data_IF_228504163765
#
_entry.id   IF_228504163765
#
_cell.length_a   1.000
_cell.length_b   1.000
_cell.length_c   1.000
_cell.angle_alpha   90.00
_cell.angle_beta   90.00
_cell.angle_gamma   90.00
#
_symmetry.space_group_name_H-M   'P 1'
#
loop_
_entity.id
_entity.type
_entity.pdbx_description
1 polymer ?
#
# COMPACT_ATOMS: atom_id res chain seq x y z
N UNK A 1 89.33 9.17 -48.69
CA UNK A 1 89.42 10.34 -48.22
C UNK A 1 87.79 11.27 -48.55
N UNK A 2 86.82 11.78 -47.49
CA UNK A 2 85.24 12.20 -47.55
C UNK A 2 85.36 13.38 -48.11
N UNK A 3 84.82 14.03 -49.29
CA UNK A 3 84.48 15.25 -49.78
C UNK A 3 83.73 15.83 -49.09
N UNK A 4 84.13 17.12 -48.65
CA UNK A 4 83.85 17.97 -47.51
C UNK A 4 82.43 18.45 -47.91
N UNK A 5 81.26 19.26 -47.90
CA UNK A 5 80.24 19.62 -48.16
C UNK A 5 80.93 20.98 -48.75
N UNK A 6 80.31 21.67 -49.94
CA UNK A 6 80.57 23.22 -50.41
C UNK A 6 80.23 23.75 -49.75
N UNK A 7 80.50 25.09 -49.03
CA UNK A 7 79.56 25.85 -48.57
C UNK A 7 79.12 26.70 -49.79
N UNK A 8 77.87 27.06 -49.00
CA UNK A 8 76.95 27.70 -49.72
C UNK A 8 77.22 28.96 -49.62
N UNK A 9 77.80 30.06 -50.17
CA UNK A 9 78.22 31.28 -50.44
C UNK A 9 76.52 31.99 -49.65
N UNK A 10 76.95 33.21 -49.30
CA UNK A 10 75.87 33.88 -48.47
C UNK A 10 75.16 34.54 -49.76
N UNK A 11 74.26 34.72 -49.61
CA UNK A 11 73.37 35.65 -50.83
C UNK A 11 73.92 36.88 -51.23
N UNK A 12 74.59 37.82 -49.88
CA UNK A 12 75.11 38.64 -49.79
C UNK A 12 76.67 38.96 -50.98
N UNK A 13 76.69 37.83 -50.96
CA UNK A 13 78.71 37.43 -51.71
C UNK A 13 78.30 37.72 -53.13
N UNK A 14 77.02 37.19 -53.89
CA UNK A 14 76.91 37.38 -55.28
C UNK A 14 77.28 38.78 -55.88
N UNK A 15 77.94 39.01 -56.98
CA UNK A 15 78.20 40.29 -57.77
C UNK A 15 77.06 41.51 -57.89
N UNK A 16 75.92 40.80 -58.21
CA UNK A 16 74.64 41.17 -58.57
C UNK A 16 73.53 42.02 -57.48
N UNK A 17 74.08 41.43 -56.16
CA UNK A 17 73.09 41.43 -54.63
C UNK A 17 72.61 42.86 -54.55
N UNK A 18 73.93 44.08 -55.01
CA UNK A 18 73.97 45.42 -54.26
C UNK A 18 73.05 45.97 -55.77
N UNK A 19 72.82 45.77 -56.81
CA UNK A 19 71.98 46.23 -57.77
C UNK A 19 70.34 45.41 -57.69
N UNK A 20 70.48 44.21 -57.16
CA UNK A 20 69.33 43.78 -57.05
C UNK A 20 68.64 43.97 -55.77
N UNK A 21 69.30 45.02 -54.93
CA UNK A 21 69.24 45.07 -53.29
C UNK A 21 67.98 46.37 -54.06
N UNK A 22 69.20 47.26 -54.91
CA UNK A 22 68.67 49.00 -54.92
C UNK A 22 67.76 48.82 -56.23
N UNK A 23 67.42 47.69 -56.27
CA UNK A 23 66.01 47.40 -57.68
C UNK A 23 65.07 47.44 -56.83
N UNK A 24 65.09 46.06 -55.75
CA UNK A 24 64.04 45.03 -54.98
C UNK A 24 63.20 46.90 -53.93
N UNK A 25 64.25 47.54 -53.56
CA UNK A 25 64.20 48.70 -52.69
C UNK A 25 62.96 49.69 -53.20
N UNK A 26 63.06 49.77 -54.84
CA UNK A 26 62.73 50.86 -55.13
C UNK A 26 60.79 50.72 -55.66
N UNK A 27 60.75 48.77 -55.65
CA UNK A 27 59.42 48.66 -55.86
C UNK A 27 58.74 47.45 -53.98
N UNK A 28 59.61 47.56 -53.20
CA UNK A 28 59.17 46.86 -52.12
C UNK A 28 57.94 47.58 -51.51
N UNK A 29 57.95 48.88 -51.36
CA UNK A 29 56.35 49.84 -50.64
C UNK A 29 55.27 50.01 -51.78
N UNK A 30 55.57 49.55 -53.37
CA UNK A 30 54.46 48.86 -53.64
C UNK A 30 53.86 47.31 -53.81
N UNK A 31 54.74 46.57 -53.62
CA UNK A 31 54.38 45.32 -52.91
C UNK A 31 54.19 45.42 -51.56
N UNK A 32 54.61 45.90 -50.58
CA UNK A 32 54.72 46.11 -49.21
C UNK A 32 52.98 46.88 -49.05
N UNK A 33 52.20 47.53 -50.11
CA UNK A 33 50.83 48.07 -50.17
C UNK A 33 50.09 47.08 -50.71
N UNK A 34 50.15 46.58 -52.11
CA UNK A 34 49.41 44.96 -52.24
C UNK A 34 49.49 44.19 -51.26
N UNK A 35 50.36 43.68 -50.59
CA UNK A 35 50.12 43.14 -49.75
C UNK A 35 49.25 43.51 -48.20
N UNK A 36 49.65 44.81 -47.85
CA UNK A 36 48.61 45.28 -47.27
C UNK A 36 47.02 45.26 -47.35
N UNK A 37 46.83 46.10 -48.94
CA UNK A 37 45.51 45.67 -49.43
C UNK A 37 44.72 44.21 -49.24
N UNK A 38 45.19 43.00 -49.93
CA UNK A 38 45.18 42.21 -49.74
C UNK A 38 45.02 41.58 -48.50
N UNK A 39 45.66 41.84 -47.49
CA UNK A 39 45.35 41.09 -46.02
C UNK A 39 44.14 42.12 -45.93
N UNK A 40 43.70 43.26 -45.93
CA UNK A 40 42.72 44.44 -45.21
C UNK A 40 41.24 43.23 -45.98
N UNK A 41 41.55 42.99 -47.34
CA UNK A 41 40.19 42.07 -48.02
C UNK A 41 39.74 40.94 -47.05
N UNK A 42 41.00 40.29 -46.88
CA UNK A 42 40.92 38.70 -46.40
C UNK A 42 40.32 39.32 -44.80
N UNK A 43 41.12 39.98 -44.43
CA UNK A 43 40.42 40.08 -42.56
C UNK A 43 38.58 41.14 -43.22
N UNK A 44 38.17 41.85 -44.29
CA UNK A 44 36.80 42.34 -44.66
C UNK A 44 35.84 40.77 -44.67
N UNK A 45 36.46 40.09 -45.37
CA UNK A 45 36.17 38.33 -46.20
C UNK A 45 35.60 37.50 -44.55
N UNK A 46 36.71 37.76 -43.88
CA UNK A 46 36.47 37.05 -42.74
C UNK A 46 35.66 37.52 -41.71
N UNK A 47 35.51 38.67 -41.59
CA UNK A 47 34.75 39.51 -40.38
C UNK A 47 33.25 39.60 -41.36
N UNK A 48 32.78 39.44 -42.54
CA UNK A 48 31.47 39.34 -42.97
C UNK A 48 31.07 37.95 -42.95
N UNK A 49 31.88 36.65 -43.10
CA UNK A 49 31.88 35.43 -42.90
C UNK A 49 31.14 35.22 -41.36
N UNK A 50 32.23 35.74 -40.66
CA UNK A 50 31.86 35.23 -39.05
C UNK A 50 30.70 36.31 -38.68
N UNK A 51 30.26 37.45 -39.47
CA UNK A 51 29.19 38.45 -39.18
C UNK A 51 27.85 37.62 -39.58
N UNK A 52 27.65 36.68 -40.81
CA UNK A 52 26.97 35.33 -41.56
C UNK A 52 26.32 34.48 -40.33
N UNK A 53 27.46 34.02 -40.02
CA UNK A 53 27.47 32.70 -39.22
C UNK A 53 26.91 32.93 -37.86
N UNK A 54 27.60 34.32 -37.25
CA UNK A 54 26.73 34.63 -36.16
C UNK A 54 24.77 35.02 -36.30
N UNK A 55 24.43 35.24 -37.03
CA UNK A 55 22.88 35.66 -37.60
C UNK A 55 22.56 34.15 -37.66
N UNK A 56 23.20 33.37 -38.57
CA UNK A 56 22.61 31.31 -39.03
C UNK A 56 22.62 31.05 -37.22
N UNK A 57 23.52 31.15 -36.65
CA UNK A 57 24.10 30.70 -35.31
C UNK A 57 22.77 31.29 -34.21
N UNK A 58 22.82 32.61 -34.27
CA UNK A 58 21.38 33.18 -33.09
C UNK A 58 20.09 32.72 -33.57
N UNK A 59 19.66 32.04 -34.89
CA UNK A 59 18.23 31.85 -35.64
C UNK A 59 18.37 30.26 -34.84
N UNK A 60 19.72 29.61 -35.20
CA UNK A 60 19.81 28.57 -34.85
C UNK A 60 19.09 27.82 -33.26
N UNK A 61 19.89 29.19 -32.43
CA UNK A 61 19.70 29.14 -30.83
C UNK A 61 18.45 29.43 -30.56
N UNK A 62 17.72 29.68 -31.30
CA UNK A 62 16.39 30.41 -31.06
C UNK A 62 15.15 29.31 -31.53
N UNK A 63 15.55 28.83 -32.13
CA UNK A 63 14.76 27.27 -32.38
C UNK A 63 14.76 26.25 -31.55
N UNK A 64 16.23 26.15 -31.47
CA UNK A 64 16.49 25.02 -30.51
C UNK A 64 15.40 25.24 -29.07
N UNK A 65 15.55 26.46 -28.72
CA UNK A 65 14.96 27.23 -27.23
C UNK A 65 13.56 26.95 -27.42
N UNK A 66 13.06 27.43 -28.76
CA UNK A 66 11.72 27.39 -28.69
C UNK A 66 11.20 25.54 -28.79
N UNK A 67 11.85 25.05 -29.17
CA UNK A 67 11.44 23.56 -29.38
C UNK A 67 11.79 22.94 -28.04
N UNK A 68 12.55 23.18 -27.23
CA UNK A 68 12.75 22.61 -26.06
C UNK A 68 11.73 22.98 -24.90
N UNK A 69 11.40 24.42 -25.02
CA UNK A 69 10.43 25.01 -24.52
C UNK A 69 8.83 24.58 -24.58
N UNK A 70 8.87 23.85 -26.05
CA UNK A 70 7.58 23.10 -27.06
C UNK A 70 7.22 21.68 -25.98
N UNK A 71 8.78 20.87 -26.12
CA UNK A 71 8.77 19.91 -25.54
C UNK A 71 7.99 19.98 -23.73
N UNK A 72 8.72 20.53 -23.62
CA UNK A 72 8.36 21.03 -21.45
C UNK A 72 7.19 21.56 -21.71
N UNK A 73 6.39 21.97 -22.66
CA UNK A 73 4.78 22.75 -22.64
C UNK A 73 4.44 21.39 -22.60
N UNK A 74 4.49 20.25 -23.76
CA UNK A 74 3.46 18.89 -24.17
C UNK A 74 3.81 18.61 -22.66
N UNK A 75 4.80 18.11 -22.57
CA UNK A 75 4.79 17.18 -21.14
C UNK A 75 4.03 17.30 -19.89
N UNK A 76 4.43 18.72 -19.61
CA UNK A 76 3.58 19.57 -18.37
C UNK A 76 1.87 19.16 -18.96
N UNK A 77 1.27 19.76 -20.29
CA UNK A 77 0.06 19.78 -20.46
C UNK A 77 -0.50 18.22 -20.13
N UNK A 78 0.60 17.16 -20.59
CA UNK A 78 0.36 15.73 -20.88
C UNK A 78 -0.82 15.40 -19.14
N UNK A 79 1.04 15.94 -18.30
CA UNK A 79 0.68 15.93 -17.14
C UNK A 79 -0.63 16.90 -16.41
N UNK A 80 -1.17 17.43 -17.00
CA UNK A 80 -2.17 18.06 -16.09
C UNK A 80 -2.98 17.10 -16.68
N UNK A 81 -3.27 16.56 -17.87
CA UNK A 81 -4.57 16.11 -18.30
C UNK A 81 -4.99 14.91 -17.82
N UNK A 82 -3.33 13.68 -16.99
CA UNK A 82 -3.78 12.84 -16.00
C UNK A 82 -4.00 12.75 -14.88
N UNK A 83 -3.53 14.32 -14.48
CA UNK A 83 -3.78 14.51 -13.29
C UNK A 83 -5.42 14.91 -12.99
N UNK A 84 -5.94 15.14 -14.12
CA UNK A 84 -7.57 15.69 -14.32
C UNK A 84 -8.49 14.76 -14.04
N UNK A 85 -7.65 13.38 -15.03
CA UNK A 85 -8.13 12.39 -15.12
C UNK A 85 -8.63 11.23 -14.04
N UNK A 86 -7.44 11.13 -13.49
CA UNK A 86 -7.65 10.66 -11.85
C UNK A 86 -8.28 11.48 -10.68
N UNK A 87 -8.16 12.51 -10.86
CA UNK A 87 -9.29 13.23 -10.15
C UNK A 87 -11.00 12.92 -10.45
N UNK A 88 -11.27 12.90 -12.21
CA UNK A 88 -12.42 12.59 -12.50
C UNK A 88 -12.95 11.39 -11.94
N UNK A 89 -11.97 10.44 -12.13
CA UNK A 89 -11.60 9.02 -11.46
C UNK A 89 -12.46 8.73 -9.89
N UNK A 90 -11.33 9.56 -9.45
CA UNK A 90 -11.40 9.64 -7.56
C UNK A 90 -12.67 10.52 -7.68
N UNK A 91 -13.31 11.63 -8.08
CA UNK A 91 -14.89 11.66 -8.17
C UNK A 91 -15.64 10.81 -8.52
N UNK A 92 -15.70 10.46 -9.31
CA UNK A 92 -16.21 9.21 -9.52
C UNK A 92 -16.91 7.65 -8.52
N UNK A 93 -15.38 7.76 -7.85
CA UNK A 93 -15.62 6.87 -6.58
C UNK A 93 -16.25 6.96 -5.63
N UNK A 94 -15.88 8.37 -5.60
CA UNK A 94 -16.22 9.42 -4.22
C UNK A 94 -17.97 9.03 -4.31
N UNK A 95 -18.56 8.90 -5.64
CA UNK A 95 -20.35 9.84 -5.83
C UNK A 95 -20.89 9.15 -5.21
N UNK A 96 -20.46 7.48 -4.80
CA UNK A 96 -21.47 6.14 -4.19
C UNK A 96 -21.32 6.17 -3.06
N UNK A 97 -20.55 6.69 -1.94
CA UNK A 97 -19.70 6.46 -1.02
C UNK A 97 -20.79 7.47 -0.05
N UNK A 98 -21.25 6.75 0.97
CA UNK A 98 -21.70 7.70 1.84
C UNK A 98 -20.77 8.78 2.55
N UNK A 99 -21.12 10.21 2.33
CA UNK A 99 -20.03 11.18 3.30
C UNK A 99 -20.61 11.02 4.70
N UNK A 100 -19.21 11.35 5.40
CA UNK A 100 -19.29 11.26 6.37
C UNK A 100 -19.09 12.74 7.11
N UNK A 101 -20.35 12.43 7.91
CA UNK A 101 -20.71 14.32 8.27
C UNK A 101 -19.38 14.90 9.00
N UNK A 102 -19.15 16.23 8.88
CA UNK A 102 -18.26 16.77 9.94
C UNK A 102 -18.31 16.74 11.07
N UNK A 103 -17.28 16.59 11.86
CA UNK A 103 -17.02 16.93 13.60
C UNK A 103 -17.58 17.59 14.28
N UNK A 104 -19.08 17.46 14.86
CA UNK A 104 -19.71 18.24 15.59
C UNK A 104 -18.71 18.66 16.82
N UNK A 105 -18.11 19.81 16.68
CA UNK A 105 -17.16 20.53 17.56
C UNK A 105 -17.90 21.74 18.56
N UNK A 106 -19.58 22.12 18.28
CA UNK A 106 -19.82 22.84 19.18
C UNK A 106 -21.02 21.96 19.59
N UNK A 107 -20.77 22.38 21.22
CA UNK A 107 -21.62 21.92 22.44
C UNK A 107 -23.16 22.13 21.84
N UNK A 108 -23.52 23.28 21.42
CA UNK A 108 -24.84 23.49 21.37
C UNK A 108 -25.60 22.54 19.86
N UNK A 109 -25.08 22.24 19.36
CA UNK A 109 -25.22 21.48 18.22
C UNK A 109 -25.11 20.42 18.76
N UNK A 110 -24.06 19.71 19.63
CA UNK A 110 -23.99 18.48 20.34
C UNK A 110 -25.50 17.57 20.65
N UNK A 111 -25.76 19.05 21.68
CA UNK A 111 -26.92 18.32 22.57
C UNK A 111 -28.37 18.45 21.38
N UNK A 112 -28.60 19.50 20.81
CA UNK A 112 -29.62 19.22 19.29
C UNK A 112 -29.51 17.78 18.41
N UNK A 113 -28.46 17.41 18.35
CA UNK A 113 -28.41 16.14 17.56
C UNK A 113 -28.58 14.80 18.17
N UNK A 114 -28.35 15.20 19.71
CA UNK A 114 -28.45 13.79 20.44
C UNK A 114 -29.59 12.72 20.42
N UNK A 115 -29.10 11.74 19.69
CA UNK A 115 -30.06 10.50 20.00
C UNK A 115 -30.44 9.95 20.90
N UNK A 116 -31.64 10.39 22.14
CA UNK A 116 -31.42 9.49 23.41
C UNK A 116 -32.62 8.74 22.87
N UNK A 117 -32.48 7.25 22.28
CA UNK A 117 -32.79 6.61 22.00
C UNK A 117 -33.32 5.78 23.80
N UNK A 118 -34.83 5.60 24.37
CA UNK A 118 -35.32 5.21 25.19
C UNK A 118 -35.53 3.82 25.20
N UNK A 119 -35.44 2.69 23.75
CA UNK A 119 -35.61 1.32 23.93
C UNK A 119 -34.70 0.74 24.54
N UNK A 120 -35.16 -0.11 25.23
CA UNK A 120 -34.07 -1.08 26.05
C UNK A 120 -33.32 -0.46 27.45
N UNK A 121 -33.97 0.51 27.93
CA UNK A 121 -33.48 1.70 28.96
C UNK A 121 -33.82 0.63 30.06
N UNK A 122 -33.14 -0.02 30.68
CA UNK A 122 -33.00 -0.53 31.87
C UNK A 122 -32.66 0.41 32.80
N UNK A 123 -33.63 0.71 33.48
CA UNK A 123 -33.56 1.99 34.65
C UNK A 123 -32.73 1.03 36.07
N UNK A 124 -33.25 -0.02 36.40
CA UNK A 124 -32.48 -0.54 37.49
C UNK A 124 -32.01 -2.12 37.16
N UNK A 125 -30.70 -2.33 36.83
CA UNK A 125 -30.19 -3.40 36.26
C UNK A 125 -29.80 -4.15 37.62
N UNK A 126 -30.50 -3.92 39.07
CA UNK A 126 -29.96 -4.83 39.88
C UNK A 126 -31.24 -5.36 40.16
N UNK A 127 -32.39 -4.61 40.29
CA UNK A 127 -34.02 -5.11 40.29
C UNK A 127 -34.29 -5.98 39.43
N UNK A 128 -34.10 -5.56 38.29
CA UNK A 128 -34.54 -6.23 36.91
C UNK A 128 -33.82 -8.01 37.15
N UNK A 129 -32.38 -8.05 37.62
CA UNK A 129 -31.99 -9.23 37.23
C UNK A 129 -32.40 -9.75 38.62
N UNK A 130 -32.77 -9.09 39.94
CA UNK A 130 -33.49 -10.08 40.64
C UNK A 130 -34.85 -10.55 40.46
N UNK A 131 -35.51 -9.63 40.11
CA UNK A 131 -37.19 -10.15 39.17
C UNK A 131 -37.31 -11.39 38.16
N UNK A 132 -36.03 -11.67 37.46
CA UNK A 132 -35.69 -12.41 36.69
C UNK A 132 -35.22 -13.64 37.70
N UNK A 133 -34.44 -14.07 38.44
CA UNK A 133 -34.64 -14.70 39.16
C UNK A 133 -35.78 -14.91 39.86
N UNK A 134 -36.51 -14.11 40.57
CA UNK A 134 -37.82 -14.67 41.05
C UNK A 134 -39.06 -15.20 40.14
N UNK A 135 -39.06 -14.37 39.33
CA UNK A 135 -40.30 -15.07 38.17
C UNK A 135 -40.05 -16.69 37.94
N UNK A 136 -38.88 -17.36 37.90
CA UNK A 136 -38.75 -18.29 37.17
C UNK A 136 -37.91 -19.87 38.28
N UNK A 137 -38.01 -19.92 39.64
CA UNK A 137 -37.65 -20.75 39.90
C UNK A 137 -37.69 -22.51 39.61
N UNK A 138 -36.70 -22.91 39.75
CA UNK A 138 -36.21 -24.25 39.69
C UNK A 138 -37.11 -25.22 40.67
N UNK A 139 -38.08 -25.94 40.60
CA UNK A 139 -38.63 -27.08 41.24
C UNK A 139 -37.86 -27.77 41.78
N UNK A 140 -37.67 -28.25 42.62
CA UNK A 140 -37.02 -30.03 42.80
C UNK A 140 -37.03 -31.03 42.00
N UNK A 141 -38.31 -31.23 41.80
CA UNK A 141 -38.81 -32.07 40.66
C UNK A 141 -38.48 -31.83 39.00
N UNK A 142 -38.50 -30.58 38.68
CA UNK A 142 -37.48 -30.14 37.35
C UNK A 142 -36.17 -30.16 37.31
N UNK A 143 -35.08 -30.04 38.67
CA UNK A 143 -33.88 -30.36 38.77
C UNK A 143 -33.45 -31.89 38.96
N UNK A 144 -34.42 -32.50 39.73
CA UNK A 144 -34.47 -34.13 39.46
C UNK A 144 -34.40 -34.73 37.91
N UNK A 145 -35.57 -34.52 37.66
CA UNK A 145 -35.49 -34.51 35.89
C UNK A 145 -34.77 -34.41 34.75
N UNK A 146 -34.20 -33.04 34.89
CA UNK A 146 -32.83 -32.67 34.39
C UNK A 146 -31.17 -33.21 34.69
N UNK A 147 -31.21 -33.35 36.02
CA UNK A 147 -30.31 -34.08 36.47
C UNK A 147 -30.13 -35.64 36.10
N UNK A 148 -31.57 -36.34 35.57
CA UNK A 148 -31.63 -38.23 34.99
C UNK A 148 -31.48 -38.15 33.57
N UNK A 149 -31.57 -36.58 32.99
CA UNK A 149 -31.95 -36.85 31.35
C UNK A 149 -30.48 -36.13 30.73
N UNK A 150 -29.69 -35.53 31.83
CA UNK A 150 -28.43 -34.79 31.28
C UNK A 150 -27.26 -36.38 32.16
N UNK A 151 -27.78 -37.36 32.74
CA UNK A 151 -26.67 -38.45 32.31
C UNK A 151 -26.97 -39.38 31.83
N UNK A 152 -27.76 -39.68 30.59
CA UNK A 152 -28.43 -40.03 29.68
C UNK A 152 -28.16 -39.70 28.09
N UNK A 153 -28.41 -37.90 28.21
CA UNK A 153 -28.30 -37.31 26.78
C UNK A 153 -27.55 -36.28 26.99
N UNK A 154 -26.30 -35.99 28.19
CA UNK A 154 -25.43 -35.50 28.44
C UNK A 154 -25.83 -33.70 27.92
N UNK A 155 -25.03 -32.80 27.26
CA UNK A 155 -25.48 -31.52 26.28
C UNK A 155 -26.26 -31.37 25.19
N UNK A 156 -26.87 -32.34 25.11
CA UNK A 156 -28.18 -32.11 24.35
C UNK A 156 -29.31 -31.27 24.93
N UNK A 157 -28.92 -30.35 25.16
CA UNK A 157 -30.17 -29.51 26.02
C UNK A 157 -32.02 -29.62 25.34
N UNK A 158 -31.52 -29.64 23.73
CA UNK A 158 -32.75 -29.55 22.91
C UNK A 158 -33.68 -30.87 23.34
N UNK A 159 -33.32 -32.35 23.61
CA UNK A 159 -33.54 -33.31 23.95
C UNK A 159 -34.00 -33.59 24.93
N UNK A 160 -33.53 -32.72 26.33
CA UNK A 160 -33.74 -32.63 27.77
C UNK A 160 -34.55 -31.90 27.74
N UNK A 161 -35.28 -30.57 27.42
CA UNK A 161 -36.01 -29.74 27.25
C UNK A 161 -37.25 -30.10 26.54
N UNK A 162 -37.21 -31.54 25.72
CA UNK A 162 -38.59 -31.64 26.08
C UNK A 162 -39.74 -32.99 26.44
N UNK A 163 -38.97 -33.45 28.24
CA UNK A 163 -39.02 -33.55 29.30
C UNK A 163 -39.20 -32.93 30.31
N UNK A 164 -39.16 -31.64 30.01
CA UNK A 164 -39.55 -30.33 30.54
C UNK A 164 -40.73 -29.55 30.40
N UNK A 165 -41.84 -29.64 30.90
CA UNK A 165 -42.66 -28.97 29.94
C UNK A 165 -43.21 -27.77 30.16
N UNK A 166 -42.52 -26.56 31.19
CA UNK A 166 -42.20 -25.41 31.29
C UNK A 166 -41.14 -25.01 31.47
N UNK A 167 -40.29 -25.64 30.84
CA UNK A 167 -38.83 -24.82 30.60
C UNK A 167 -38.32 -24.76 29.19
N UNK A 168 -37.90 -23.80 28.34
CA UNK A 168 -36.95 -23.74 27.29
C UNK A 168 -36.02 -25.07 27.20
N UNK A 169 -35.18 -24.48 25.87
CA UNK A 169 -33.90 -24.68 25.83
C UNK A 169 -32.86 -23.73 26.42
N UNK A 170 -33.46 -22.70 26.27
CA UNK A 170 -32.64 -21.38 26.67
C UNK A 170 -32.28 -21.43 28.31
N UNK A 171 -33.63 -21.95 28.69
CA UNK A 171 -33.40 -22.10 30.26
C UNK A 171 -32.47 -23.51 31.05
N UNK A 172 -32.62 -24.04 30.39
CA UNK A 172 -31.41 -25.62 30.41
C UNK A 172 -30.46 -25.23 30.61
N UNK A 173 -30.07 -24.58 29.42
CA UNK A 173 -28.74 -23.85 29.46
C UNK A 173 -28.07 -23.21 30.50
N UNK A 174 -28.78 -22.14 30.60
CA UNK A 174 -29.01 -21.09 31.73
C UNK A 174 -28.55 -21.80 33.25
N UNK A 175 -29.87 -22.37 33.54
CA UNK A 175 -29.50 -23.59 34.65
C UNK A 175 -28.39 -24.20 34.53
N UNK A 176 -27.83 -24.95 33.55
CA UNK A 176 -26.64 -25.95 33.47
C UNK A 176 -25.64 -25.14 33.75
N UNK A 177 -25.41 -23.96 33.12
CA UNK A 177 -23.76 -23.29 33.48
C UNK A 177 -24.20 -22.60 34.80
N UNK A 178 -25.45 -21.91 35.42
CA UNK A 178 -25.47 -21.43 36.93
C UNK A 178 -24.87 -22.59 37.72
N UNK A 179 -24.97 -23.89 37.85
CA UNK A 179 -24.81 -24.46 38.31
C UNK A 179 -23.48 -25.72 38.46
N UNK A 180 -23.25 -25.15 37.29
CA UNK A 180 -21.70 -26.35 36.83
C UNK A 180 -20.70 -25.96 37.82
N UNK A 181 -20.68 -24.94 38.38
CA UNK A 181 -19.62 -24.53 39.11
C UNK A 181 -19.85 -24.86 40.63
N UNK A 182 -21.20 -24.97 41.30
CA UNK A 182 -21.23 -25.21 42.23
C UNK A 182 -21.24 -27.35 42.26
N UNK A 183 -20.64 -27.77 43.01
CA UNK A 183 -19.78 -29.30 42.66
C UNK A 183 -21.51 -30.12 43.04
N UNK A 184 -22.57 -29.77 42.38
CA UNK A 184 -23.10 -30.43 42.30
C UNK A 184 -22.95 -31.73 41.07
N UNK A 185 -22.26 -32.62 41.56
CA UNK A 185 -21.72 -34.03 40.79
C UNK A 185 -22.43 -34.63 40.06
N UNK A 186 -23.29 -33.81 39.03
CA UNK A 186 -23.37 -34.43 37.73
C UNK A 186 -22.24 -34.58 36.67
N UNK A 187 -21.64 -33.33 37.18
CA UNK A 187 -20.41 -33.96 35.55
C UNK A 187 -19.40 -34.81 36.76
N UNK A 188 -19.26 -35.21 37.97
CA UNK A 188 -18.86 -36.20 38.22
C UNK A 188 -19.28 -37.50 38.54
N UNK A 189 -20.41 -37.34 38.85
CA UNK A 189 -21.04 -39.09 38.17
C UNK A 189 -21.21 -39.59 36.88
N UNK A 190 -21.31 -38.35 35.76
CA UNK A 190 -21.04 -38.34 34.23
C UNK A 190 -19.54 -39.02 34.30
N UNK A 191 -18.34 -38.17 34.46
CA UNK A 191 -17.66 -39.23 34.99
C UNK A 191 -17.01 -40.41 34.99
N UNK A 192 -17.70 -40.82 36.26
CA UNK A 192 -17.87 -42.10 36.71
C UNK A 192 -18.80 -42.72 36.15
N UNK A 193 -19.32 -42.79 35.46
CA UNK A 193 -20.31 -43.67 34.66
C UNK A 193 -19.72 -43.63 33.32
N UNK A 194 -18.66 -43.02 32.36
CA UNK A 194 -17.83 -43.46 31.05
C UNK A 194 -16.80 -43.51 31.68
N UNK A 195 -15.91 -43.83 33.05
CA UNK A 195 -14.85 -44.33 33.70
C UNK A 195 -15.99 -45.71 33.40
N UNK A 196 -16.35 -46.10 33.77
CA UNK A 196 -16.93 -47.65 34.12
C UNK A 196 -17.42 -48.19 32.90
N UNK A 197 -17.95 -47.33 32.07
CA UNK A 197 -18.50 -48.17 30.55
C UNK A 197 -16.79 -48.43 30.11
N UNK A 198 -16.24 -47.65 30.08
CA UNK A 198 -14.75 -47.72 29.26
C UNK A 198 -13.91 -48.98 30.07
N UNK A 199 -14.52 -49.41 31.62
CA UNK A 199 -13.27 -50.54 31.98
C UNK A 199 -14.38 -51.85 31.47
N UNK A 200 -15.50 -51.72 31.42
CA UNK A 200 -16.72 -52.46 30.89
C UNK A 200 -16.56 -53.09 29.56
N UNK A 201 -16.51 -51.75 28.67
CA UNK A 201 -16.21 -52.42 27.55
C UNK A 201 -14.89 -53.08 26.93
N UNK A 202 -13.44 -52.07 27.49
CA UNK A 202 -12.01 -53.07 27.91
C UNK A 202 -12.12 -54.29 27.98
N UNK A 203 -13.43 -55.07 29.26
CA UNK A 203 -13.27 -56.38 30.02
C UNK A 203 -14.09 -56.98 28.36
N UNK A 204 -14.76 -56.97 27.81
CA UNK A 204 -15.72 -57.33 27.08
C UNK A 204 -15.06 -57.73 25.67
N UNK A 205 -14.04 -56.34 25.67
CA UNK A 205 -12.99 -56.81 24.32
C UNK A 205 -11.67 -57.66 24.82
N UNK A 206 -10.89 -57.53 25.73
CA UNK A 206 -9.67 -58.73 26.39
C UNK A 206 -10.40 -60.02 25.83
N UNK A 207 -11.97 -60.45 26.21
CA UNK A 207 -12.40 -61.80 26.07
C UNK A 207 -12.49 -63.01 24.68
N UNK A 208 -11.63 -63.57 24.25
CA UNK A 208 -11.79 -63.89 23.51
C UNK A 208 -12.85 -65.30 22.95
N UNK A 209 -13.58 -65.20 23.90
CA UNK A 209 -14.92 -66.45 24.22
C UNK A 209 -15.69 -66.18 24.42
N UNK A 210 -16.81 -66.10 23.61
CA UNK A 210 -18.39 -65.45 23.41
C UNK A 210 -18.65 -66.98 24.17
N UNK A 211 -20.20 -66.62 24.91
CA UNK A 211 -20.84 -67.39 25.78
C UNK A 211 -20.70 -68.51 24.93
N UNK A 212 -20.36 -69.85 25.15
CA UNK A 212 -21.00 -71.07 24.54
C UNK A 212 -22.29 -71.19 25.14
N UNK A 213 -23.75 -71.14 24.53
CA UNK A 213 -25.07 -71.61 24.57
C UNK A 213 -24.70 -72.72 25.00
N UNK A 214 -24.97 -73.80 26.22
CA UNK A 214 -25.16 -75.19 26.50
C UNK A 214 -26.93 -75.30 26.57
N UNK A 215 -27.61 -75.44 25.45
CA UNK A 215 -28.41 -76.45 25.42
C UNK A 215 -28.15 -78.00 25.56
N UNK A 216 -28.88 -78.55 26.79
CA UNK A 216 -29.08 -79.83 27.27
C UNK A 216 -30.21 -79.73 28.60
#
# INVERSE_FOLDING_TARGET
>A
AARAPAAVRAVEEWPSWERNRASHAKVADQMAAVLRGRRRELQQREAALAAEYRVKYAAWQQEMATMELKVVYDVNQQREEEENLDAEAREKRFRGQAKCPTMILDPEERRVLRFDSKNALIRNPMGEFLLEKLVTPWTVEEQRLFAEKFLLYNKDFRRIATFLRNRTVADCIVYYYKRQKDDNGFRRKHMQKKRRQYTEAKRTSDDPMGPFSATS
#
